data_IF_590418931294
#
_entry.id   IF_590418931294
#
_cell.length_a   1.000
_cell.length_b   1.000
_cell.length_c   1.000
_cell.angle_alpha   90.00
_cell.angle_beta   90.00
_cell.angle_gamma   90.00
#
_symmetry.space_group_name_H-M   'P 1'
#
loop_
_entity.id
_entity.type
_entity.pdbx_description
1 polymer ?
#
# COMPACT_ATOMS: atom_id res chain seq x y z
N UNK A 1 -10.97 -3.66 -24.14
CA UNK A 1 -10.31 -4.06 -22.81
C UNK A 1 -10.35 -2.49 -22.05
N UNK A 2 -10.66 -1.62 -22.75
CA UNK A 2 -10.49 -0.03 -21.99
C UNK A 2 -11.92 0.12 -21.66
N UNK A 3 -12.95 -0.26 -22.30
CA UNK A 3 -14.26 -0.05 -21.96
C UNK A 3 -14.52 -0.68 -20.50
N UNK A 4 -14.03 -2.03 -20.07
CA UNK A 4 -14.35 -2.95 -19.16
C UNK A 4 -13.31 -2.03 -18.20
N UNK A 5 -12.01 -1.70 -18.02
CA UNK A 5 -11.18 -0.67 -16.85
C UNK A 5 -12.08 0.47 -17.11
N UNK A 6 -12.86 1.10 -17.83
CA UNK A 6 -13.32 2.36 -17.43
C UNK A 6 -14.72 2.33 -17.01
N UNK A 7 -15.46 0.97 -16.85
CA UNK A 7 -16.57 0.73 -16.41
C UNK A 7 -16.35 0.01 -15.02
N UNK A 8 -15.34 -0.43 -14.22
CA UNK A 8 -14.63 -1.27 -13.20
C UNK A 8 -14.52 -0.37 -12.39
N UNK A 9 -13.52 0.75 -12.99
CA UNK A 9 -12.91 1.87 -12.22
C UNK A 9 -13.67 3.09 -12.21
N UNK A 10 -14.48 3.17 -12.40
CA UNK A 10 -15.30 4.65 -12.30
C UNK A 10 -15.87 5.27 -11.25
N UNK A 11 -15.18 4.67 -10.17
CA UNK A 11 -16.36 4.81 -8.98
C UNK A 11 -14.82 5.86 -8.10
N UNK A 12 -15.53 6.88 -7.22
CA UNK A 12 -14.32 7.84 -6.49
C UNK A 12 -13.07 7.06 -5.42
N UNK A 13 -11.97 7.25 -6.34
CA UNK A 13 -10.85 7.07 -5.58
C UNK A 13 -10.13 5.88 -6.04
N UNK A 14 -11.12 5.12 -7.02
CA UNK A 14 -10.27 3.65 -7.74
C UNK A 14 -9.06 3.84 -8.63
N UNK A 15 -9.36 4.67 -8.94
CA UNK A 15 -8.30 5.59 -10.13
C UNK A 15 -7.15 5.46 -9.14
N UNK A 16 -7.42 6.04 -7.97
CA UNK A 16 -6.05 6.51 -6.86
C UNK A 16 -5.30 4.89 -6.50
N UNK A 17 -6.41 4.35 -5.98
CA UNK A 17 -6.33 2.67 -5.46
C UNK A 17 -5.33 2.13 -6.52
N UNK A 18 -5.71 2.29 -7.95
CA UNK A 18 -5.01 1.33 -9.08
C UNK A 18 -3.66 2.57 -9.60
N UNK A 19 -3.52 3.62 -8.89
CA UNK A 19 -2.32 4.31 -9.25
C UNK A 19 -1.50 3.57 -7.66
N UNK A 20 -1.40 3.39 -6.81
CA UNK A 20 -0.94 2.78 -5.72
C UNK A 20 -0.44 1.61 -5.72
N UNK A 21 -1.20 0.50 -6.56
CA UNK A 21 -1.17 -0.40 -7.14
C UNK A 21 0.06 -0.13 -8.37
N UNK A 22 0.02 0.68 -9.43
CA UNK A 22 0.98 0.82 -10.25
C UNK A 22 2.29 1.25 -10.15
N UNK A 23 2.02 1.76 -9.18
CA UNK A 23 3.17 2.81 -8.98
C UNK A 23 4.45 1.70 -8.22
N UNK A 24 4.14 0.56 -7.59
CA UNK A 24 5.10 -0.51 -7.57
C UNK A 24 5.75 -1.35 -8.45
N UNK A 25 5.32 -0.71 -9.73
CA UNK A 25 5.56 -1.63 -10.61
C UNK A 25 6.04 -0.45 -12.30
N UNK A 26 5.71 0.65 -11.74
CA UNK A 26 5.91 1.86 -12.90
C UNK A 26 5.95 3.35 -11.97
N UNK A 27 7.23 3.58 -11.95
CA UNK A 27 7.56 4.49 -11.17
C UNK A 27 6.96 5.92 -11.78
N UNK A 28 6.34 5.81 -12.64
CA UNK A 28 5.85 7.02 -13.51
C UNK A 28 4.64 7.38 -13.33
N UNK A 29 4.19 6.28 -12.84
CA UNK A 29 1.89 6.65 -12.66
C UNK A 29 1.69 7.78 -12.08
N UNK A 30 1.97 8.30 -10.71
CA UNK A 30 1.90 9.44 -10.18
C UNK A 30 1.57 10.79 -10.77
N UNK A 31 2.33 11.00 -11.94
CA UNK A 31 2.28 11.81 -12.36
C UNK A 31 1.72 12.17 -14.32
N UNK A 32 0.65 10.97 -14.19
CA UNK A 32 -0.10 10.56 -15.46
C UNK A 32 -1.22 10.93 -14.97
N UNK A 33 -2.05 11.58 -15.93
CA UNK A 33 -3.39 12.27 -15.78
C UNK A 33 -4.38 10.69 -15.69
N UNK A 34 -5.88 10.79 -15.01
CA UNK A 34 -6.77 9.72 -14.75
C UNK A 34 -6.93 8.75 -15.70
N UNK A 35 -7.19 9.62 -16.87
CA UNK A 35 -7.49 8.86 -18.19
C UNK A 35 -6.03 8.16 -18.50
N UNK A 36 -5.17 8.80 -18.36
CA UNK A 36 -3.84 7.91 -19.39
C UNK A 36 -3.43 6.57 -18.32
N UNK A 37 -3.56 6.70 -17.25
CA UNK A 37 -3.65 5.83 -16.04
C UNK A 37 -4.65 4.50 -16.35
N UNK A 38 -5.74 4.79 -16.63
CA UNK A 38 -7.04 3.92 -17.21
C UNK A 38 -6.45 3.25 -18.72
N UNK A 39 -6.02 4.00 -19.48
CA UNK A 39 -5.51 3.37 -20.68
C UNK A 39 -4.22 2.61 -20.43
N UNK A 40 -2.92 3.05 -19.60
CA UNK A 40 -2.09 2.17 -19.20
C UNK A 40 -2.42 0.93 -18.69
N UNK A 41 -3.39 0.93 -17.96
CA UNK A 41 -3.76 -0.47 -17.45
C UNK A 41 -4.36 -1.67 -18.57
N UNK A 42 -5.12 -0.69 -19.47
CA UNK A 42 -6.14 -1.32 -20.20
C UNK A 42 -4.79 -1.90 -21.42
N UNK A 43 -4.03 -1.59 -21.91
CA UNK A 43 -2.44 -2.02 -22.37
C UNK A 43 -2.34 -3.29 -21.70
N UNK A 44 -2.15 -3.10 -20.37
CA UNK A 44 -0.61 -4.22 -19.51
C UNK A 44 -1.69 -5.47 -19.22
N UNK A 45 -3.19 -5.21 -19.31
CA UNK A 45 -4.04 -6.08 -19.54
C UNK A 45 -3.70 -7.15 -20.55
N UNK A 46 -3.80 -6.27 -22.13
CA UNK A 46 -3.94 -7.05 -23.08
C UNK A 46 -3.14 -7.86 -23.31
N UNK A 47 -1.61 -7.05 -22.74
CA UNK A 47 -0.71 -7.40 -23.10
C UNK A 47 -0.01 -8.98 -22.32
N UNK A 48 -1.50 -9.57 -20.99
CA UNK A 48 -1.00 -10.54 -20.26
C UNK A 48 0.46 -10.09 -19.21
N UNK A 49 0.47 -8.82 -19.13
CA UNK A 49 1.61 -8.40 -18.06
C UNK A 49 0.96 -8.16 -16.52
N UNK A 50 -0.60 -7.63 -16.49
CA UNK A 50 -1.75 -7.92 -15.82
C UNK A 50 -2.76 -8.76 -15.85
N UNK A 51 -3.20 -9.21 -14.62
CA UNK A 51 -4.24 -10.22 -14.47
C UNK A 51 -5.58 -9.59 -13.64
N UNK A 52 -6.51 -9.55 -13.94
CA UNK A 52 -7.60 -9.08 -13.15
C UNK A 52 -8.72 -9.97 -12.72
N UNK A 53 -8.67 -10.92 -11.88
CA UNK A 53 -9.70 -11.34 -11.09
C UNK A 53 -10.63 -10.84 -10.19
N UNK A 54 -12.15 -10.91 -11.15
CA UNK A 54 -13.43 -11.18 -10.39
C UNK A 54 -13.71 -11.88 -9.38
N UNK A 55 -13.52 -11.71 -8.25
CA UNK A 55 -13.74 -12.34 -7.16
C UNK A 55 -15.09 -12.27 -6.41
N UNK A 56 -16.22 -12.95 -6.32
CA UNK A 56 -17.46 -12.68 -6.03
C UNK A 56 -17.41 -12.75 -4.44
N UNK A 57 -16.94 -11.59 -3.86
CA UNK A 57 -16.90 -11.38 -2.31
C UNK A 57 -18.48 -12.25 -1.97
N UNK A 58 -17.80 -12.91 -1.14
CA UNK A 58 -18.29 -13.43 -0.10
C UNK A 58 -18.41 -12.83 1.23
N UNK A 59 -19.60 -13.03 1.21
CA UNK A 59 -19.84 -12.05 2.94
C UNK A 59 -19.39 -13.14 4.16
N UNK A 60 -18.34 -12.05 4.71
CA UNK A 60 -17.64 -12.97 5.82
C UNK A 60 -18.83 -13.04 6.79
N UNK A 61 -18.88 -14.30 7.50
CA UNK A 61 -19.71 -14.75 8.37
C UNK A 61 -19.14 -14.32 9.32
N UNK A 62 -20.15 -13.24 10.73
CA UNK A 62 -18.95 -13.02 11.88
C UNK A 62 -18.62 -14.50 12.42
N UNK A 63 -17.35 -14.27 12.78
CA UNK A 63 -17.04 -15.36 13.73
C UNK A 63 -17.20 -15.30 15.25
N UNK A 64 -18.20 -16.02 15.33
CA UNK A 64 -18.61 -15.82 17.20
C UNK A 64 -17.44 -16.47 17.77
N UNK A 65 -16.76 -15.48 18.43
CA UNK A 65 -16.17 -15.81 19.36
C UNK A 65 -16.58 -17.07 20.35
N UNK A 66 -16.09 -18.38 20.82
CA UNK A 66 -16.58 -19.13 21.95
C UNK A 66 -16.50 -18.17 23.29
N UNK A 67 -17.61 -17.57 23.45
CA UNK A 67 -16.99 -17.43 24.47
C UNK A 67 -16.78 -18.01 25.86
N UNK A 68 -15.21 -17.96 26.53
CA UNK A 68 -14.53 -18.87 27.36
C UNK A 68 -15.44 -18.95 28.25
N UNK A 69 -16.23 -20.26 28.04
CA UNK A 69 -16.83 -20.96 29.08
C UNK A 69 -16.25 -22.25 29.54
N UNK A 70 -15.44 -21.61 30.68
CA UNK A 70 -14.71 -22.22 31.63
C UNK A 70 -15.51 -23.67 32.23
N UNK A 71 -16.13 -24.79 32.11
CA UNK A 71 -17.07 -25.44 32.30
C UNK A 71 -16.74 -27.58 32.13
N UNK A 72 -16.22 -28.05 32.92
CA UNK A 72 -15.87 -29.50 32.84
C UNK A 72 -16.94 -30.28 31.56
N UNK A 73 -17.00 -30.95 30.57
CA UNK A 73 -17.54 -31.95 30.38
C UNK A 73 -16.39 -32.46 29.81
N UNK A 74 -15.95 -34.03 30.35
CA UNK A 74 -14.73 -35.15 29.80
C UNK A 74 -15.70 -35.82 28.98
N UNK A 75 -15.30 -35.43 27.60
CA UNK A 75 -15.85 -36.55 26.69
C UNK A 75 -14.90 -37.48 26.16
N UNK A 76 -14.98 -38.69 25.53
CA UNK A 76 -13.90 -39.89 25.41
C UNK A 76 -13.20 -39.81 24.33
N UNK A 77 -11.70 -39.50 23.91
CA UNK A 77 -10.83 -39.71 22.63
C UNK A 77 -11.72 -40.42 21.18
N UNK A 78 -12.31 -39.36 20.46
CA UNK A 78 -11.70 -40.60 18.79
C UNK A 78 -11.46 -40.75 18.56
N UNK A 79 -11.04 -41.66 17.72
CA UNK A 79 -10.36 -41.93 16.57
C UNK A 79 -9.56 -40.91 15.73
N UNK A 80 -8.34 -41.55 15.21
CA UNK A 80 -7.69 -39.74 14.73
C UNK A 80 -7.93 -40.20 13.42
N UNK A 81 -8.53 -39.31 12.45
CA UNK A 81 -8.14 -39.95 11.07
C UNK A 81 -6.98 -39.32 10.39
N UNK A 82 -6.42 -40.71 9.94
CA UNK A 82 -5.42 -40.34 9.20
C UNK A 82 -5.13 -39.19 7.90
N UNK A 83 -4.07 -38.63 8.58
CA UNK A 83 -4.01 -37.61 7.54
C UNK A 83 -3.34 -37.89 6.29
N UNK A 84 -3.60 -36.84 5.20
CA UNK A 84 -3.22 -37.15 3.76
C UNK A 84 -1.65 -36.46 4.15
N UNK A 85 -0.67 -37.00 3.04
CA UNK A 85 0.56 -36.91 3.08
C UNK A 85 1.08 -35.50 3.03
N UNK A 86 2.53 -35.46 3.29
CA UNK A 86 2.41 -33.82 4.01
C UNK A 86 3.35 -33.63 1.81
N UNK A 87 2.16 -32.85 1.29
CA UNK A 87 3.32 -31.93 0.18
C UNK A 87 4.90 -31.23 0.51
N UNK A 88 5.69 -31.50 -0.22
CA UNK A 88 6.96 -30.96 0.02
C UNK A 88 7.18 -29.42 -0.02
N UNK A 89 7.35 -29.04 0.90
CA UNK A 89 7.74 -27.33 1.16
C UNK A 89 8.73 -27.10 0.29
N UNK A 90 8.61 -26.71 -0.97
CA UNK A 90 9.91 -26.28 -1.85
C UNK A 90 9.50 -24.60 -0.74
N UNK A 91 11.26 -25.00 -0.48
CA UNK A 91 11.38 -23.40 0.55
C UNK A 91 12.13 -22.78 -0.20
N UNK A 92 11.25 -21.53 -0.42
CA UNK A 92 12.11 -20.12 -1.06
C UNK A 92 13.03 -19.71 -0.16
N UNK A 93 14.27 -20.21 -1.03
CA UNK A 93 15.52 -19.42 -0.44
C UNK A 93 15.39 -17.81 -0.71
N UNK A 94 15.10 -17.32 0.61
CA UNK A 94 15.31 -16.13 1.34
C UNK A 94 16.90 -15.49 0.63
N UNK A 95 16.51 -14.72 0.04
CA UNK A 95 18.14 -13.80 -0.62
C UNK A 95 19.03 -12.83 0.55
N UNK A 96 20.01 -13.74 1.24
CA UNK A 96 21.00 -13.08 1.86
C UNK A 96 20.77 -11.38 1.62
N UNK A 97 20.26 -10.60 2.63
CA UNK A 97 20.35 -9.07 2.52
C UNK A 97 21.59 -9.02 3.12
N UNK A 98 22.78 -8.05 2.44
CA UNK A 98 24.42 -7.96 3.00
C UNK A 98 23.75 -7.00 4.16
N UNK A 99 24.32 -7.01 5.44
CA UNK A 99 24.13 -6.55 6.88
C UNK A 99 25.04 -4.54 5.75
N UNK A 100 24.22 -3.74 5.64
CA UNK A 100 24.45 -2.73 5.83
C UNK A 100 25.22 -1.88 7.21
N UNK A 101 26.54 -1.75 7.37
CA UNK A 101 26.82 -1.61 8.96
C UNK A 101 25.88 -0.45 9.93
N UNK A 102 25.27 -0.67 10.98
CA UNK A 102 24.56 0.12 11.28
C UNK A 102 25.07 1.74 11.58
N UNK A 103 26.00 1.69 11.91
CA UNK A 103 26.82 3.07 11.90
C UNK A 103 27.05 3.83 10.88
N UNK A 104 26.83 3.26 9.55
CA UNK A 104 26.73 4.55 8.31
C UNK A 104 25.27 4.37 8.00
N UNK A 105 24.48 4.08 8.37
CA UNK A 105 22.57 4.17 8.72
C UNK A 105 22.57 5.45 9.67
N UNK A 106 22.77 5.75 10.78
CA UNK A 106 22.37 6.28 11.81
C UNK A 106 23.26 8.06 11.63
N UNK A 107 24.13 7.94 10.84
CA UNK A 107 24.98 8.94 10.67
C UNK A 107 24.49 9.57 9.48
N UNK A 108 23.70 9.03 8.33
CA UNK A 108 23.22 9.68 7.59
C UNK A 108 21.61 9.78 7.93
N UNK A 109 20.51 9.33 9.21
CA UNK A 109 19.53 10.02 9.29
C UNK A 109 19.78 11.35 10.63
N UNK A 110 20.93 11.42 11.41
CA UNK A 110 21.40 12.69 12.04
C UNK A 110 21.24 13.71 10.84
N UNK A 111 21.94 13.68 9.95
CA UNK A 111 22.16 14.76 8.96
C UNK A 111 20.87 15.29 8.19
N UNK A 112 20.18 14.39 7.90
CA UNK A 112 18.88 14.49 7.51
C UNK A 112 17.59 15.14 8.50
N UNK A 113 17.53 14.83 10.27
CA UNK A 113 16.98 15.36 11.15
C UNK A 113 17.44 16.96 11.23
N UNK A 114 18.41 16.98 11.27
CA UNK A 114 19.57 18.79 11.21
C UNK A 114 19.28 19.46 10.39
N UNK A 115 18.76 18.62 9.00
CA UNK A 115 18.22 19.53 7.97
C UNK A 115 16.97 20.01 8.02
N UNK A 116 15.91 18.79 8.26
CA UNK A 116 14.67 19.48 8.83
C UNK A 116 14.22 20.27 9.86
N UNK A 117 15.19 20.05 10.72
CA UNK A 117 14.90 20.93 12.20
C UNK A 117 15.59 22.24 11.75
N UNK A 118 16.54 22.47 11.04
CA UNK A 118 16.73 24.36 10.11
C UNK A 118 15.90 24.45 9.66
N UNK A 119 15.08 23.84 8.27
CA UNK A 119 13.67 24.27 7.60
C UNK A 119 12.59 24.69 8.23
N UNK A 120 12.12 23.84 9.44
CA UNK A 120 11.21 23.94 10.51
C UNK A 120 11.57 25.30 11.27
N UNK A 121 12.48 25.55 11.54
CA UNK A 121 13.24 26.75 12.71
C UNK A 121 13.02 28.01 11.64
N UNK A 122 13.30 27.85 10.27
CA UNK A 122 13.82 28.85 9.60
C UNK A 122 12.10 29.33 8.99
N UNK A 123 11.41 28.61 9.18
CA UNK A 123 9.82 28.27 8.61
C UNK A 123 10.12 28.67 6.91
N UNK A 124 11.21 27.64 6.47
CA UNK A 124 10.85 27.76 5.05
C UNK A 124 10.09 27.19 4.50
N UNK A 125 9.21 27.42 3.56
CA UNK A 125 8.08 26.86 2.96
C UNK A 125 8.42 26.30 1.83
N UNK A 126 8.16 24.38 2.23
CA UNK A 126 8.48 23.63 1.17
C UNK A 126 7.06 23.30 0.24
N UNK A 127 6.31 24.30 0.91
CA UNK A 127 4.86 24.08 -0.18
C UNK A 127 4.32 25.25 -1.08
N UNK A 128 4.06 25.04 -2.28
CA UNK A 128 3.91 26.12 -2.96
C UNK A 128 2.44 26.91 -2.34
N UNK A 129 1.19 26.34 -2.01
CA UNK A 129 0.38 27.00 -1.35
C UNK A 129 0.76 27.78 -0.15
N UNK A 130 1.77 27.33 0.97
CA UNK A 130 2.42 28.10 1.54
C UNK A 130 3.24 29.06 1.64
N UNK A 131 3.98 29.38 0.48
CA UNK A 131 4.38 30.38 -0.37
C UNK A 131 2.88 31.55 -0.71
N UNK A 132 2.65 30.99 -1.46
CA UNK A 132 1.16 32.21 -1.76
C UNK A 132 0.09 32.71 -0.80
N UNK A 133 -0.33 31.51 0.19
CA UNK A 133 -0.24 32.43 1.32
C UNK A 133 0.27 33.67 2.66
N UNK A 134 1.71 33.20 1.81
CA UNK A 134 2.76 34.30 3.06
C UNK A 134 2.53 35.76 2.08
N UNK A 135 2.83 35.49 0.58
CA UNK A 135 2.61 36.66 -0.33
C UNK A 135 1.15 37.48 0.03
N UNK A 136 -0.03 36.77 -0.01
CA UNK A 136 -1.37 37.07 0.25
C UNK A 136 -1.45 37.83 2.05
N UNK A 137 -0.98 37.05 2.47
CA UNK A 137 -0.74 38.06 4.22
C UNK A 137 0.15 39.24 4.60
N UNK A 138 1.25 39.58 3.31
CA UNK A 138 2.22 40.54 3.57
C UNK A 138 1.48 41.96 2.64
N UNK A 139 0.62 41.19 1.39
CA UNK A 139 -0.27 42.63 0.76
C UNK A 139 -1.08 42.91 1.75
N UNK A 140 -1.57 42.06 2.76
CA UNK A 140 -2.62 42.28 3.20
C UNK A 140 -2.52 43.11 4.42
N UNK A 141 -1.35 42.97 4.85
CA UNK A 141 -1.05 43.48 6.46
C UNK A 141 -0.39 44.91 5.81
N UNK A 142 -0.06 45.72 5.25
CA UNK A 142 0.34 46.85 4.48
C UNK A 142 -1.07 47.63 4.56
N UNK A 143 -1.25 48.54 5.64
CA UNK A 143 -2.64 49.11 6.11
C UNK A 143 -2.69 49.70 7.70
#
# INVERSE_FOLDING_TARGET
MESFVRRYFQGPGEVHRVRTLLSGQLPVTHFMADEEVLRQLSRRLQSGTLCAYLLARQPTAPIRQPGSAAGAAARPPAPRPTGPAPVPRTQIELATVVPVSRESVDAAQDVEAAMLEEAARSATPFCEECERARLQRLEQGQG
#
